data_IF_457230344246
#
_entry.id   IF_457230344246
#
_cell.length_a   1.000
_cell.length_b   1.000
_cell.length_c   1.000
_cell.angle_alpha   90.00
_cell.angle_beta   90.00
_cell.angle_gamma   90.00
#
_symmetry.space_group_name_H-M   'P 1'
#
loop_
_entity.id
_entity.type
_entity.pdbx_description
1 polymer ?
#
# COMPACT_ATOMS: atom_id res chain seq x y z
N UNK A 1 46.15 -60.05 -20.90
CA UNK A 1 46.01 -58.53 -20.37
C UNK A 1 45.48 -58.04 -21.01
N UNK A 2 44.34 -57.88 -19.70
CA UNK A 2 43.48 -57.40 -20.00
C UNK A 2 43.06 -56.02 -19.10
N UNK A 3 43.00 -54.86 -19.69
CA UNK A 3 42.84 -53.64 -18.70
C UNK A 3 41.66 -53.11 -18.23
N UNK A 4 41.54 -53.30 -17.17
CA UNK A 4 39.92 -52.64 -17.19
C UNK A 4 40.39 -51.07 -16.69
N UNK A 5 39.39 -50.32 -17.39
CA UNK A 5 39.20 -48.71 -17.59
C UNK A 5 37.76 -48.65 -16.00
N UNK A 6 38.31 -47.93 -14.98
CA UNK A 6 37.22 -47.48 -14.24
C UNK A 6 37.07 -46.45 -14.57
N UNK A 7 35.96 -45.84 -14.65
CA UNK A 7 35.07 -44.75 -15.00
C UNK A 7 34.45 -44.55 -13.62
N UNK A 8 34.92 -43.34 -13.01
CA UNK A 8 34.79 -42.69 -12.00
C UNK A 8 33.68 -41.58 -12.54
N UNK A 9 32.09 -41.93 -12.00
CA UNK A 9 31.14 -41.14 -12.37
C UNK A 9 31.30 -39.75 -11.00
N UNK A 10 31.46 -38.74 -11.30
CA UNK A 10 31.92 -37.84 -10.18
C UNK A 10 30.56 -37.43 -10.12
N UNK A 11 29.24 -37.67 -9.70
CA UNK A 11 28.09 -36.71 -9.27
C UNK A 11 28.54 -35.15 -8.77
N UNK A 12 28.03 -34.71 -9.45
CA UNK A 12 27.70 -33.16 -9.44
C UNK A 12 26.78 -32.88 -9.05
N UNK A 13 26.79 -33.00 -7.03
CA UNK A 13 25.41 -32.16 -6.61
C UNK A 13 25.36 -30.83 -6.78
N UNK A 14 24.71 -30.18 -7.67
CA UNK A 14 23.84 -29.00 -7.82
C UNK A 14 23.02 -29.02 -6.51
N UNK A 15 23.68 -28.01 -5.45
CA UNK A 15 23.52 -27.42 -4.48
C UNK A 15 22.11 -26.21 -5.19
N UNK A 16 20.96 -26.24 -5.50
CA UNK A 16 20.44 -25.16 -5.85
C UNK A 16 20.49 -23.75 -4.67
N UNK A 17 21.72 -23.24 -4.74
CA UNK A 17 21.58 -22.04 -4.19
C UNK A 17 20.44 -21.01 -5.24
N UNK A 18 19.48 -20.72 -4.43
CA UNK A 18 18.31 -19.38 -5.29
C UNK A 18 19.45 -18.43 -5.37
N UNK A 19 19.86 -17.84 -6.27
CA UNK A 19 20.94 -17.10 -7.07
C UNK A 19 20.01 -15.85 -6.61
N UNK A 20 20.88 -15.15 -5.98
CA UNK A 20 21.13 -13.60 -5.70
C UNK A 20 20.48 -12.29 -7.09
N UNK A 21 20.36 -13.38 -8.11
CA UNK A 21 19.93 -12.50 -9.52
C UNK A 21 18.42 -12.93 -9.73
N UNK A 22 17.61 -13.24 -8.73
CA UNK A 22 15.79 -12.93 -9.03
C UNK A 22 15.73 -11.57 -7.89
N UNK A 23 16.33 -10.92 -7.87
CA UNK A 23 15.83 -9.49 -7.20
C UNK A 23 16.21 -8.35 -8.18
N UNK A 24 15.75 -8.19 -9.98
CA UNK A 24 15.60 -7.02 -10.42
C UNK A 24 14.46 -6.47 -10.54
N UNK A 25 13.43 -7.31 -10.09
CA UNK A 25 11.91 -6.08 -10.49
C UNK A 25 11.31 -6.05 -9.42
N UNK A 26 11.79 -4.53 -9.71
CA UNK A 26 11.05 -3.40 -8.63
C UNK A 26 9.26 -3.52 -8.50
N UNK A 27 8.68 -3.51 -7.17
CA UNK A 27 7.24 -3.24 -7.10
C UNK A 27 6.83 -2.06 -7.07
N UNK A 28 5.69 -1.26 -7.98
CA UNK A 28 4.73 -0.30 -7.92
C UNK A 28 3.80 -1.07 -7.30
N UNK A 29 2.82 -1.05 -6.03
CA UNK A 29 2.12 -1.15 -5.63
C UNK A 29 1.27 -0.46 -5.37
N UNK A 30 -0.36 -0.42 -5.75
CA UNK A 30 -0.93 0.90 -5.77
C UNK A 30 -2.51 0.22 -4.56
N UNK A 31 -2.99 1.17 -4.10
CA UNK A 31 -3.97 1.03 -3.10
C UNK A 31 -4.82 1.42 -3.96
N UNK A 32 -6.32 0.44 -4.25
CA UNK A 32 -7.34 1.19 -4.50
C UNK A 32 -8.43 1.01 -3.90
N UNK A 33 -8.69 2.41 -2.84
CA UNK A 33 -9.61 2.08 -2.00
C UNK A 33 -11.07 1.75 -2.72
N UNK A 34 -11.89 0.85 -2.51
CA UNK A 34 -13.37 0.56 -3.05
C UNK A 34 -14.44 2.24 -3.00
N UNK A 35 -14.75 2.75 -2.29
CA UNK A 35 -15.14 4.03 -2.08
C UNK A 35 -14.66 5.17 -3.18
N UNK A 36 -13.61 5.03 -3.84
CA UNK A 36 -13.12 6.11 -5.02
C UNK A 36 -13.82 5.64 -6.01
N UNK A 37 -14.78 4.54 -6.10
CA UNK A 37 -15.50 4.94 -7.44
C UNK A 37 -16.87 5.90 -7.12
N UNK A 38 -17.13 6.27 -6.28
CA UNK A 38 -18.27 7.39 -5.95
C UNK A 38 -17.40 8.22 -6.11
N UNK A 39 -16.26 8.81 -5.68
CA UNK A 39 -15.71 10.47 -5.66
C UNK A 39 -15.32 10.35 -7.25
N UNK A 40 -15.22 12.12 -7.41
CA UNK A 40 -15.39 12.25 -8.58
C UNK A 40 -15.93 12.16 -10.00
N UNK A 41 -17.58 12.08 -9.51
CA UNK A 41 -18.55 11.23 -10.89
C UNK A 41 -17.82 9.93 -10.96
N UNK A 42 -16.81 8.99 -10.52
CA UNK A 42 -16.30 7.61 -10.54
C UNK A 42 -15.73 7.92 -12.23
N UNK A 43 -14.67 8.92 -11.93
CA UNK A 43 -14.22 9.07 -13.09
C UNK A 43 -12.16 8.25 -13.18
N UNK A 44 -12.33 7.67 -11.57
CA UNK A 44 -11.40 5.90 -11.87
C UNK A 44 -11.76 5.14 -11.11
N UNK A 45 -12.59 4.49 -12.54
CA UNK A 45 -13.24 2.97 -12.43
C UNK A 45 -12.05 2.41 -13.05
N UNK A 46 -12.31 0.83 -12.82
CA UNK A 46 -11.75 0.21 -13.62
C UNK A 46 -11.66 -0.01 -14.90
N UNK A 47 -12.00 0.57 -15.59
CA UNK A 47 -11.98 1.05 -17.44
C UNK A 47 -10.87 2.32 -17.51
N UNK A 48 -10.85 2.96 -16.64
CA UNK A 48 -9.92 4.19 -16.87
C UNK A 48 -8.43 4.50 -16.28
N UNK A 49 -8.34 3.17 -14.96
CA UNK A 49 -7.13 2.60 -14.38
C UNK A 49 -5.94 2.51 -15.71
N UNK A 50 -4.54 3.23 -15.28
CA UNK A 50 -3.58 2.86 -16.02
C UNK A 50 -2.78 1.80 -15.49
N UNK A 51 -3.04 0.51 -15.93
CA UNK A 51 -2.65 -0.87 -15.15
C UNK A 51 -0.95 -0.59 -15.44
N UNK A 52 -0.96 -0.38 -16.48
CA UNK A 52 0.81 -0.41 -17.16
C UNK A 52 1.57 0.44 -15.96
N UNK A 53 0.99 1.52 -14.57
CA UNK A 53 1.68 2.00 -14.04
C UNK A 53 1.91 1.33 -12.31
N UNK A 54 1.50 0.14 -12.68
CA UNK A 54 1.53 -1.17 -11.24
C UNK A 54 1.72 -2.04 -11.74
N UNK A 55 2.45 -2.96 -10.88
CA UNK A 55 3.08 -3.95 -10.48
C UNK A 55 2.07 -5.28 -9.91
N UNK A 56 1.20 -4.54 -8.77
CA UNK A 56 0.36 -4.79 -8.09
C UNK A 56 -0.76 -4.02 -7.25
N UNK A 57 -2.09 -3.74 -7.37
CA UNK A 57 -3.18 -3.69 -6.71
C UNK A 57 -3.55 -4.03 -5.58
N UNK A 58 -3.09 -3.46 -4.72
CA UNK A 58 -4.09 -4.29 -3.88
C UNK A 58 -5.71 -3.04 -3.31
N UNK A 59 -6.56 -3.95 -3.27
CA UNK A 59 -8.42 -3.76 -3.38
C UNK A 59 -8.21 -3.71 -2.14
N UNK A 60 -8.89 -2.05 -1.73
CA UNK A 60 -8.80 -1.64 -0.15
C UNK A 60 -10.61 -1.62 0.15
N UNK A 61 -10.93 -1.89 1.04
CA UNK A 61 -11.02 -3.21 2.19
C UNK A 61 -11.82 -4.03 2.26
N UNK A 62 -11.57 -5.24 2.85
CA UNK A 62 -12.37 -6.01 3.31
C UNK A 62 -11.85 -5.80 4.91
N UNK A 63 -13.06 -6.55 5.69
CA UNK A 63 -13.06 -6.30 6.86
C UNK A 63 -12.93 -7.65 8.04
N UNK A 64 -13.13 -8.40 9.05
CA UNK A 64 -12.83 -9.35 9.40
C UNK A 64 -13.97 -8.70 10.71
N UNK A 65 -15.11 -9.68 10.98
CA UNK A 65 -15.99 -9.82 12.30
C UNK A 65 -15.25 -10.41 13.10
N UNK A 66 -15.67 -10.69 14.38
CA UNK A 66 -15.73 -10.71 15.53
C UNK A 66 -15.60 -12.43 15.15
N UNK A 67 -15.34 -13.11 14.55
CA UNK A 67 -15.37 -14.48 14.61
C UNK A 67 -14.21 -14.56 13.28
N UNK A 68 -13.93 -13.76 12.71
CA UNK A 68 -12.95 -13.78 11.76
C UNK A 68 -13.70 -14.04 10.35
N UNK A 69 -15.05 -14.07 10.11
CA UNK A 69 -15.23 -14.39 8.46
C UNK A 69 -14.87 -12.32 8.23
N UNK A 70 -15.06 -12.25 6.70
CA UNK A 70 -14.53 -11.52 5.96
C UNK A 70 -15.70 -10.60 5.40
N UNK A 71 -15.71 -9.66 4.90
CA UNK A 71 -16.83 -9.33 4.55
C UNK A 71 -16.27 -7.96 3.86
N UNK A 72 -16.57 -7.75 2.82
CA UNK A 72 -16.63 -6.00 1.66
C UNK A 72 -17.05 -5.40 2.61
N UNK A 73 -16.75 -4.05 2.61
CA UNK A 73 -17.22 -2.98 2.80
C UNK A 73 -18.21 -2.36 2.45
N UNK A 74 -18.55 -2.38 1.34
CA UNK A 74 -19.28 -1.66 0.39
C UNK A 74 -19.93 -2.97 -0.98
N UNK A 75 -20.90 -3.60 -0.50
CA UNK A 75 -20.97 -4.41 -1.42
C UNK A 75 -21.21 -4.25 -3.17
N UNK A 76 -22.73 -3.14 -3.13
CA UNK A 76 -22.47 -2.72 -4.13
C UNK A 76 -21.12 -2.14 -5.37
N UNK A 77 -19.90 -1.54 -4.30
CA UNK A 77 -18.75 -1.29 -5.33
C UNK A 77 -18.42 -2.55 -4.99
N UNK A 78 -18.06 -3.42 -3.97
CA UNK A 78 -17.56 -4.86 -4.21
C UNK A 78 -17.59 -5.69 -5.66
N UNK A 79 -18.98 -5.74 -5.58
CA UNK A 79 -19.60 -6.20 -7.00
C UNK A 79 -19.42 -5.73 -8.35
N UNK A 80 -19.23 -4.29 -8.46
CA UNK A 80 -19.00 -3.70 -9.69
C UNK A 80 -17.79 -3.64 -9.82
N UNK A 81 -16.29 -3.60 -8.82
CA UNK A 81 -15.06 -3.45 -8.50
C UNK A 81 -14.73 -4.90 -9.17
N UNK A 82 -14.92 -6.47 -8.47
CA UNK A 82 -14.92 -7.32 -8.19
C UNK A 82 -14.97 -8.20 -9.29
N UNK A 83 -16.55 -8.41 -9.48
CA UNK A 83 -16.91 -9.45 -10.50
C UNK A 83 -17.52 -8.58 -11.61
N UNK A 84 -17.38 -7.19 -12.24
CA UNK A 84 -17.56 -6.42 -13.12
C UNK A 84 -18.98 -5.92 -13.47
N UNK A 85 -19.50 -5.12 -14.37
CA UNK A 85 -20.72 -4.69 -14.64
C UNK A 85 -21.93 -5.64 -14.72
N UNK A 86 -22.76 -5.22 -14.64
CA UNK A 86 -24.02 -6.06 -14.52
C UNK A 86 -24.79 -6.50 -15.94
N UNK A 87 -24.88 -7.40 -17.16
CA UNK A 87 -25.64 -7.19 -18.41
C UNK A 87 -26.69 -8.04 -17.76
N UNK A 88 -27.93 -7.10 -17.74
CA UNK A 88 -29.64 -7.51 -16.74
C UNK A 88 -29.80 -8.12 -18.38
N UNK A 89 -29.49 -8.30 -19.39
CA UNK A 89 -30.16 -9.17 -20.49
C UNK A 89 -29.72 -10.49 -20.21
N UNK A 90 -28.96 -10.94 -19.06
CA UNK A 90 -28.14 -12.39 -19.37
C UNK A 90 -28.68 -12.82 -17.93
N UNK A 91 -28.57 -14.97 -17.72
CA UNK A 91 -29.05 -14.99 -16.75
C UNK A 91 -27.62 -15.01 -16.19
N UNK A 92 -27.80 -15.68 -14.55
CA UNK A 92 -26.46 -15.82 -13.59
C UNK A 92 -25.94 -17.04 -14.04
N UNK A 93 -24.50 -17.36 -13.76
CA UNK A 93 -23.36 -16.29 -13.53
C UNK A 93 -23.35 -15.58 -15.12
N UNK A 94 -23.49 -15.64 -16.51
CA UNK A 94 -23.00 -15.39 -17.47
C UNK A 94 -23.21 -13.22 -17.32
N UNK A 95 -24.13 -12.69 -16.23
CA UNK A 95 -24.86 -11.77 -16.35
C UNK A 95 -23.49 -10.44 -16.01
N UNK A 96 -22.41 -11.06 -15.05
CA UNK A 96 -21.27 -10.60 -15.00
C UNK A 96 -20.46 -10.10 -16.11
N UNK A 97 -20.03 -8.91 -16.42
CA UNK A 97 -18.92 -8.57 -17.73
C UNK A 97 -17.49 -8.86 -17.41
N UNK A 98 -16.69 -8.70 -18.29
CA UNK A 98 -15.54 -9.04 -18.21
C UNK A 98 -14.78 -7.22 -17.50
N UNK A 99 -15.50 -6.88 -17.17
CA UNK A 99 -15.01 -5.63 -16.68
C UNK A 99 -14.68 -5.15 -15.49
N UNK A 100 -14.27 -6.53 -14.56
CA UNK A 100 -13.65 -5.93 -13.61
C UNK A 100 -12.51 -5.47 -13.16
N UNK A 101 -11.95 -4.85 -11.92
CA UNK A 101 -10.69 -4.60 -11.63
C UNK A 101 -10.07 -5.69 -12.32
N UNK A 102 -9.85 -7.20 -11.42
CA UNK A 102 -9.35 -7.78 -11.45
C UNK A 102 -8.77 -8.28 -13.25
N UNK A 103 -9.96 -8.87 -13.78
CA UNK A 103 -10.06 -8.99 -15.25
C UNK A 103 -8.88 -7.62 -16.25
N UNK A 104 -9.07 -6.73 -16.18
CA UNK A 104 -8.48 -5.72 -16.89
C UNK A 104 -6.83 -5.60 -16.03
N UNK A 105 -6.91 -6.11 -15.24
CA UNK A 105 -5.63 -5.63 -14.20
C UNK A 105 -4.55 -7.00 -14.83
N UNK A 106 -5.73 -8.53 -14.59
CA UNK A 106 -4.43 -9.67 -15.07
C UNK A 106 -4.28 -9.58 -16.28
N UNK A 107 -5.43 -9.11 -17.31
CA UNK A 107 -4.87 -8.19 -18.85
C UNK A 107 -3.56 -7.51 -18.96
N UNK A 108 -3.22 -6.79 -17.99
CA UNK A 108 -1.84 -6.36 -18.24
C UNK A 108 -0.79 -7.17 -17.22
N UNK A 109 -0.78 -8.21 -16.71
CA UNK A 109 0.02 -8.70 -16.09
C UNK A 109 -0.10 -8.63 -14.59
N UNK A 110 -0.68 -7.63 -14.39
CA UNK A 110 -1.21 -6.94 -12.70
C UNK A 110 -1.56 -7.93 -12.18
N UNK A 111 -1.11 -8.27 -11.20
CA UNK A 111 -1.45 -8.72 -10.06
C UNK A 111 -2.32 -7.93 -8.75
N UNK A 112 -3.57 -8.76 -8.33
CA UNK A 112 -4.27 -8.13 -7.68
C UNK A 112 -4.52 -8.81 -6.06
N UNK A 113 -4.26 -7.80 -5.20
CA UNK A 113 -4.63 -8.52 -3.88
C UNK A 113 -5.52 -8.10 -3.39
N UNK A 114 -6.40 -8.53 -1.99
CA UNK A 114 -7.28 -8.21 -1.02
C UNK A 114 -6.41 -7.72 0.11
N UNK A 115 -6.48 -6.37 0.15
CA UNK A 115 -6.07 -5.68 1.66
C UNK A 115 -7.26 -5.83 2.44
N UNK A 116 -6.66 -6.26 3.68
CA UNK A 116 -8.03 -6.64 5.01
C UNK A 116 -7.94 -5.70 5.85
N UNK A 117 -8.33 -5.14 6.50
CA UNK A 117 -8.28 -3.78 7.69
C UNK A 117 -8.26 -2.72 7.14
N UNK A 118 -7.41 -1.62 7.45
CA UNK A 118 -7.29 -0.41 7.91
C UNK A 118 -7.62 0.50 8.85
N UNK A 119 -7.36 1.66 8.83
CA UNK A 119 -7.51 2.28 10.29
C UNK A 119 -8.91 1.84 10.68
N UNK A 120 -9.61 2.43 10.10
CA UNK A 120 -11.33 2.42 10.80
C UNK A 120 -11.51 1.04 11.00
N UNK A 121 -10.71 -0.78 10.67
CA UNK A 121 -11.23 -1.96 10.24
C UNK A 121 -10.52 -2.80 11.22
N UNK A 122 -9.69 -2.13 12.18
CA UNK A 122 -8.49 -3.06 12.43
C UNK A 122 -9.42 -3.38 14.15
N UNK A 123 -10.15 -3.08 14.45
CA UNK A 123 -10.43 -3.10 15.83
C UNK A 123 -10.86 -4.97 16.32
N UNK A 124 -11.18 -6.05 15.66
CA UNK A 124 -11.31 -7.18 15.63
C UNK A 124 -9.99 -8.04 15.06
N UNK A 125 -8.65 -7.49 14.72
CA UNK A 125 -7.96 -8.28 14.84
C UNK A 125 -6.82 -8.75 16.26
N UNK A 126 -6.82 -8.31 17.56
CA UNK A 126 -6.69 -8.99 18.17
C UNK A 126 -7.08 -9.64 18.85
N UNK A 127 -8.32 -9.98 19.03
CA UNK A 127 -9.12 -11.23 19.32
C UNK A 127 -9.12 -11.93 18.32
N UNK A 128 -8.78 -11.88 17.21
CA UNK A 128 -8.95 -12.83 16.13
C UNK A 128 -7.48 -13.95 16.45
N UNK A 129 -6.58 -12.77 16.55
CA UNK A 129 -4.85 -13.33 16.42
C UNK A 129 -4.70 -14.03 17.92
N UNK A 130 -5.34 -14.24 18.78
CA UNK A 130 -5.36 -14.14 20.10
C UNK A 130 -6.20 -15.54 20.07
N UNK A 131 -6.97 -15.73 19.28
CA UNK A 131 -8.25 -17.33 19.49
C UNK A 131 -7.57 -18.15 18.27
N UNK A 132 -6.89 -19.54 18.25
CA UNK A 132 -7.13 -20.33 17.31
C UNK A 132 -8.30 -20.74 16.17
N UNK A 133 -9.08 -20.95 16.94
CA UNK A 133 -10.24 -20.79 15.95
C UNK A 133 -10.72 -19.88 15.16
N UNK A 134 -10.55 -18.82 15.91
CA UNK A 134 -11.23 -17.74 15.07
C UNK A 134 -9.63 -17.23 13.78
N UNK A 135 -8.43 -17.21 13.89
CA UNK A 135 -7.25 -17.62 13.50
C UNK A 135 -7.63 -18.69 12.26
N UNK A 136 -8.09 -20.06 12.70
CA UNK A 136 -8.19 -20.93 11.25
C UNK A 136 -9.74 -20.41 10.58
N UNK A 137 -10.78 -19.65 11.35
CA UNK A 137 -12.07 -19.25 10.29
C UNK A 137 -11.63 -18.24 9.57
N UNK A 138 -10.49 -17.26 10.06
CA UNK A 138 -10.03 -16.09 8.90
C UNK A 138 -8.94 -16.93 8.32
N UNK A 139 -8.15 -17.67 8.38
CA UNK A 139 -7.43 -18.28 7.29
C UNK A 139 -8.52 -19.00 5.72
N UNK A 140 -9.36 -19.77 6.50
CA UNK A 140 -10.43 -20.28 5.77
C UNK A 140 -10.76 -19.07 4.48
N UNK A 141 -11.35 -17.93 5.32
CA UNK A 141 -11.98 -16.98 4.57
C UNK A 141 -10.82 -16.49 3.48
N UNK A 142 -9.74 -16.37 4.08
CA UNK A 142 -9.05 -15.43 2.85
C UNK A 142 -8.64 -16.56 1.53
N UNK A 143 -8.49 -18.39 2.23
CA UNK A 143 -8.79 -18.90 1.20
C UNK A 143 -10.40 -18.81 -0.07
N UNK A 144 -11.38 -18.81 1.35
CA UNK A 144 -12.31 -18.40 0.18
C UNK A 144 -12.55 -17.19 -0.63
N UNK A 145 -12.19 -15.97 -0.21
CA UNK A 145 -12.15 -14.71 -0.88
C UNK A 145 -11.24 -14.91 -2.42
N UNK A 146 -9.54 -15.30 -2.14
CA UNK A 146 -9.31 -15.96 -3.09
C UNK A 146 -9.64 -16.62 -4.48
N UNK A 147 -10.17 -17.75 -3.74
CA UNK A 147 -11.06 -18.49 -5.00
C UNK A 147 -12.00 -17.63 -5.47
N UNK A 148 -12.79 -17.09 -4.99
CA UNK A 148 -14.14 -16.45 -4.79
C UNK A 148 -13.61 -15.33 -6.14
N UNK A 149 -12.90 -14.59 -6.18
CA UNK A 149 -12.79 -13.53 -6.53
C UNK A 149 -11.60 -13.40 -7.58
N UNK A 150 -11.15 -14.37 -7.51
CA UNK A 150 -9.53 -14.64 -8.25
C UNK A 150 -8.17 -13.97 -7.66
N UNK A 151 -8.21 -13.53 -6.24
CA UNK A 151 -7.14 -12.60 -6.07
C UNK A 151 -5.67 -13.16 -6.11
N UNK A 152 -4.94 -12.83 -6.15
CA UNK A 152 -3.17 -13.21 -6.43
C UNK A 152 -2.50 -13.47 -4.88
N UNK A 153 -3.60 -13.17 -3.91
CA UNK A 153 -2.52 -12.78 -2.33
C UNK A 153 -3.39 -11.96 -1.62
N UNK A 154 -3.04 -12.13 -0.44
CA UNK A 154 -3.38 -11.49 0.54
C UNK A 154 -2.44 -10.37 0.90
N UNK A 155 -3.15 -8.92 1.73
CA UNK A 155 -2.80 -7.93 2.53
C UNK A 155 -3.19 -7.51 3.18
N UNK A 156 -3.05 -7.77 4.58
CA UNK A 156 -3.15 -7.21 5.91
C UNK A 156 -2.75 -5.70 6.49
N UNK A 157 -3.71 -5.46 6.38
CA UNK A 157 -3.78 -3.94 7.10
C UNK A 157 -4.00 -3.94 8.62
N UNK A 158 -3.25 -4.47 9.48
CA UNK A 158 -3.67 -4.14 11.35
C UNK A 158 -3.08 -3.04 11.88
N UNK A 159 -3.90 -2.00 11.59
CA UNK A 159 -3.63 -0.85 12.23
C UNK A 159 -4.06 -0.14 13.91
N UNK A 160 -2.97 -0.35 14.39
CA UNK A 160 -2.01 -1.41 14.95
C UNK A 160 -1.68 -2.16 16.13
N UNK A 161 -0.98 -3.43 15.60
CA UNK A 161 -0.52 -4.30 16.84
C UNK A 161 0.04 -3.95 17.98
N UNK A 162 -0.57 -3.83 19.27
CA UNK A 162 -0.14 -3.03 20.46
C UNK A 162 -1.14 -2.12 20.58
N UNK A 163 -1.97 -1.29 19.73
CA UNK A 163 -2.49 0.42 20.08
C UNK A 163 -3.59 -0.24 20.86
N UNK A 164 -3.71 0.27 21.70
CA UNK A 164 -4.47 0.39 22.51
C UNK A 164 -6.19 0.97 22.22
N UNK A 165 -6.43 1.76 21.59
CA UNK A 165 -7.04 2.73 20.77
C UNK A 165 -7.81 1.86 20.13
N UNK A 166 -7.37 1.03 19.34
CA UNK A 166 -7.63 0.09 18.21
C UNK A 166 -7.79 -1.50 19.25
N UNK A 167 -8.18 -1.52 20.37
CA UNK A 167 -8.30 -2.67 20.79
C UNK A 167 -7.28 -3.50 20.91
N UNK A 168 -5.89 -3.10 20.87
CA UNK A 168 -4.44 -3.55 20.79
C UNK A 168 -4.11 -3.87 22.26
N UNK A 169 -3.25 -4.98 22.06
CA UNK A 169 -2.84 -5.75 23.47
C UNK A 169 -1.58 -5.47 23.56
N UNK A 170 -0.31 -4.57 24.04
CA UNK A 170 0.70 -4.61 24.18
C UNK A 170 1.91 -5.80 24.48
N UNK A 171 0.86 -6.85 25.18
CA UNK A 171 1.95 -7.71 26.27
C UNK A 171 1.62 -9.12 25.24
N UNK A 172 1.03 -9.18 24.36
CA UNK A 172 0.59 -10.05 23.76
C UNK A 172 0.72 -10.00 21.97
N UNK A 173 0.12 -8.85 21.43
CA UNK A 173 -0.10 -8.70 19.66
C UNK A 173 1.16 -9.01 19.14
N UNK A 174 2.19 -8.51 19.43
CA UNK A 174 3.58 -8.55 18.92
C UNK A 174 3.71 -9.95 18.56
N UNK A 175 3.63 -11.26 19.51
CA UNK A 175 3.65 -12.58 19.26
C UNK A 175 2.99 -13.12 18.38
N UNK A 176 1.14 -12.52 18.73
CA UNK A 176 0.28 -12.84 17.73
C UNK A 176 -0.08 -12.60 16.51
N UNK A 177 0.42 -11.36 16.29
CA UNK A 177 0.67 -10.80 15.15
C UNK A 177 1.75 -12.15 14.08
N UNK A 178 2.76 -12.33 14.53
CA UNK A 178 3.47 -13.36 14.14
C UNK A 178 2.68 -14.86 14.32
N UNK A 179 2.41 -15.40 14.89
CA UNK A 179 1.22 -16.79 14.32
C UNK A 179 0.13 -16.43 13.78
N UNK A 180 -0.18 -15.43 14.02
CA UNK A 180 -1.26 -14.79 13.00
C UNK A 180 -0.69 -14.85 11.02
N UNK A 181 0.14 -14.49 11.17
CA UNK A 181 0.84 -14.03 9.85
C UNK A 181 1.34 -15.26 9.32
N UNK A 182 1.59 -16.39 10.13
CA UNK A 182 2.64 -17.93 9.46
C UNK A 182 1.14 -18.54 9.57
N UNK A 183 -0.01 -18.84 10.23
CA UNK A 183 -1.13 -19.06 9.73
C UNK A 183 -1.92 -18.79 8.42
N UNK A 184 -2.11 -17.64 8.21
CA UNK A 184 -2.19 -17.46 6.87
C UNK A 184 -1.44 -17.57 5.75
N UNK A 185 -0.06 -17.68 6.02
CA UNK A 185 1.37 -18.36 5.04
C UNK A 185 0.47 -19.46 4.71
N UNK A 186 0.56 -20.75 5.40
CA UNK A 186 0.46 -22.24 5.24
C UNK A 186 -0.67 -22.24 5.00
N UNK A 187 -2.03 -21.44 4.92
CA UNK A 187 -3.27 -21.81 4.49
C UNK A 187 -3.28 -21.28 2.53
N UNK A 188 -2.25 -20.29 2.47
CA UNK A 188 -2.63 -19.86 1.32
C UNK A 188 -1.61 -20.72 0.46
N UNK A 189 -0.33 -20.85 0.97
CA UNK A 189 0.65 -22.15 0.64
C UNK A 189 -0.04 -23.61 0.42
N UNK A 190 -1.11 -23.78 1.09
CA UNK A 190 -1.83 -25.25 0.50
C UNK A 190 -2.69 -25.02 -0.29
N UNK A 191 -3.40 -23.72 -0.44
CA UNK A 191 -4.20 -23.17 -1.60
C UNK A 191 -3.20 -23.70 -3.03
N UNK A 192 -2.03 -23.17 -3.02
CA UNK A 192 -0.86 -22.85 -3.54
C UNK A 192 -0.74 -24.24 -4.29
N UNK A 193 -0.82 -25.25 -3.69
CA UNK A 193 -0.29 -26.79 -3.73
C UNK A 193 -1.38 -27.34 -5.09
N UNK A 194 -2.34 -26.89 -4.06
CA UNK A 194 -4.01 -27.35 -4.82
C UNK A 194 -3.72 -26.92 -5.94
N UNK A 195 -3.80 -25.57 -6.06
CA UNK A 195 -4.54 -24.72 -7.61
C UNK A 195 -2.65 -24.91 -8.82
N UNK A 196 -1.73 -25.18 -8.19
CA UNK A 196 -0.70 -25.24 -9.01
C UNK A 196 0.24 -23.53 -9.21
N UNK A 197 -0.07 -22.44 -8.52
CA UNK A 197 -0.02 -21.40 -8.40
C UNK A 197 0.71 -21.18 -6.99
N UNK A 198 1.27 -19.67 -6.97
CA UNK A 198 2.39 -19.14 -5.80
C UNK A 198 0.76 -18.12 -5.66
N UNK A 199 0.98 -18.17 -4.23
CA UNK A 199 -0.23 -16.80 -3.44
C UNK A 199 0.83 -15.71 -2.50
N UNK A 200 0.84 -14.31 -3.03
CA UNK A 200 1.45 -13.05 -2.58
C UNK A 200 0.53 -13.34 -0.73
N UNK A 201 2.03 -12.95 -0.07
CA UNK A 201 1.00 -12.30 1.54
C UNK A 201 2.07 -11.07 2.24
N UNK A 202 1.43 -10.15 2.09
CA UNK A 202 2.31 -8.99 2.41
C UNK A 202 1.25 -8.29 3.58
N UNK A 203 1.87 -7.12 4.04
CA UNK A 203 1.06 -6.02 4.72
C UNK A 203 1.52 -4.88 5.42
N UNK A 204 0.71 -3.99 5.65
CA UNK A 204 0.77 -2.56 5.96
C UNK A 204 1.71 -2.62 7.20
N UNK A 205 2.42 -1.54 7.51
CA UNK A 205 3.63 -1.54 8.61
C UNK A 205 3.22 -0.24 8.94
N UNK A 206 2.91 0.39 10.08
CA UNK A 206 3.27 1.87 11.00
C UNK A 206 4.71 2.51 10.82
N UNK A 207 5.24 3.12 10.51
CA UNK A 207 6.72 3.35 10.16
C UNK A 207 7.59 4.65 11.83
N UNK A 208 6.74 4.50 12.74
CA UNK A 208 7.55 4.80 13.96
C UNK A 208 7.83 3.40 14.83
N UNK A 209 8.90 4.19 15.52
CA UNK A 209 9.75 3.19 16.43
C UNK A 209 8.09 2.51 17.39
N UNK A 210 7.28 3.33 17.92
CA UNK A 210 6.54 2.57 19.40
C UNK A 210 5.62 1.30 18.35
N UNK A 211 5.22 1.95 17.14
CA UNK A 211 4.31 1.03 16.09
C UNK A 211 5.46 -0.86 15.48
N UNK A 212 6.68 -0.15 15.29
CA UNK A 212 8.04 -1.08 14.89
C UNK A 212 8.19 -1.75 16.15
N UNK A 213 7.97 -1.83 16.68
CA UNK A 213 8.70 -2.17 18.47
C UNK A 213 7.60 -4.06 18.54
N UNK A 214 6.03 -3.29 18.27
CA UNK A 214 5.16 -4.55 18.31
C UNK A 214 5.11 -5.28 17.00
N UNK A 215 6.11 -5.45 16.66
CA UNK A 215 5.93 -6.62 15.35
C UNK A 215 7.88 -7.03 15.18
N UNK A 216 8.23 -8.72 15.41
CA UNK A 216 8.83 -9.06 15.57
C UNK A 216 9.30 -9.75 14.00
N UNK A 217 10.03 -8.43 13.32
CA UNK A 217 10.52 -8.19 11.78
C UNK A 217 11.40 -9.53 11.23
N UNK A 218 12.33 -9.71 12.44
CA UNK A 218 13.20 -11.47 11.97
C UNK A 218 12.20 -12.22 11.47
N UNK A 219 11.24 -12.43 12.35
CA UNK A 219 10.69 -13.81 12.07
C UNK A 219 9.48 -13.79 10.54
N UNK A 220 9.02 -12.46 10.83
CA UNK A 220 7.56 -12.29 10.14
C UNK A 220 8.08 -11.96 8.67
N UNK A 221 9.33 -11.28 8.49
CA UNK A 221 9.88 -11.54 6.94
C UNK A 221 10.73 -12.40 6.51
N UNK A 222 10.42 -13.42 7.09
CA UNK A 222 10.76 -15.39 6.34
C UNK A 222 9.46 -15.92 5.72
N UNK A 223 8.80 -15.26 5.97
CA UNK A 223 7.37 -15.82 5.37
C UNK A 223 6.45 -15.00 4.69
N UNK A 224 6.45 -13.54 4.73
CA UNK A 224 5.98 -12.92 4.09
C UNK A 224 6.77 -12.51 2.81
N UNK A 225 6.49 -11.79 1.53
CA UNK A 225 6.81 -11.90 0.21
C UNK A 225 7.16 -9.97 0.50
N UNK A 226 6.43 -9.52 1.06
CA UNK A 226 6.78 -7.94 1.53
C UNK A 226 6.32 -7.61 2.72
N UNK A 227 7.06 -6.52 2.84
CA UNK A 227 6.93 -5.47 3.84
C UNK A 227 6.36 -4.21 3.56
N UNK A 228 5.29 -3.68 3.60
CA UNK A 228 5.16 -2.37 3.34
C UNK A 228 4.94 -1.42 3.90
N UNK A 229 5.75 -0.52 4.55
CA UNK A 229 5.95 0.31 5.22
C UNK A 229 4.86 1.89 4.73
N UNK A 230 4.02 2.24 5.81
CA UNK A 230 3.38 3.04 5.52
C UNK A 230 4.02 4.72 5.96
N UNK A 231 5.26 4.69 5.19
CA UNK A 231 6.24 6.17 5.14
C UNK A 231 5.49 7.41 4.95
N UNK A 232 4.19 7.56 5.60
CA UNK A 232 3.23 9.09 5.66
C UNK A 232 2.85 8.76 6.82
N UNK A 233 1.74 9.88 6.57
CA UNK A 233 0.94 10.16 8.05
C UNK A 233 2.02 10.28 9.23
N UNK A 234 3.30 10.92 8.88
CA UNK A 234 3.88 11.37 9.91
C UNK A 234 3.40 12.66 10.66
N UNK A 235 3.01 13.65 9.96
CA UNK A 235 2.75 14.51 10.80
C UNK A 235 1.01 15.08 10.23
N UNK A 236 0.11 15.53 10.74
CA UNK A 236 -1.11 16.17 10.78
C UNK A 236 -1.52 16.82 12.10
N UNK A 237 -3.08 17.17 12.08
CA UNK A 237 -3.70 17.60 12.82
C UNK A 237 -3.54 17.64 14.35
N UNK A 238 -2.90 15.98 14.71
CA UNK A 238 -2.22 15.61 15.87
C UNK A 238 -1.09 16.06 16.30
N UNK A 239 -0.39 16.51 15.44
CA UNK A 239 1.19 17.27 15.83
C UNK A 239 0.93 18.32 16.29
N UNK A 240 2.26 19.02 17.17
CA UNK A 240 1.65 20.29 17.48
C UNK A 240 2.05 21.44 17.12
N UNK A 241 2.92 20.96 15.72
CA UNK A 241 3.52 22.01 15.06
C UNK A 241 3.14 21.72 13.24
N UNK A 242 3.02 22.20 12.22
CA UNK A 242 2.83 21.95 10.83
C UNK A 242 4.37 21.32 10.57
N UNK A 243 3.76 20.06 10.23
CA UNK A 243 5.26 19.61 9.45
C UNK A 243 4.93 18.67 8.64
N UNK A 244 5.78 17.56 7.63
CA UNK A 244 5.55 17.33 6.62
C UNK A 244 4.62 16.01 6.76
N UNK A 245 3.83 15.29 6.36
CA UNK A 245 3.18 14.20 5.77
C UNK A 245 4.21 12.85 5.68
N UNK A 246 5.14 13.27 4.74
CA UNK A 246 5.96 12.35 3.90
C UNK A 246 7.04 12.35 3.51
N UNK A 247 7.84 12.71 4.48
CA UNK A 247 9.04 13.83 4.11
C UNK A 247 10.35 12.08 3.74
N UNK A 248 11.01 12.77 2.87
CA UNK A 248 12.21 11.75 2.86
C UNK A 248 13.31 11.58 3.48
N UNK A 249 14.10 12.79 4.56
CA UNK A 249 15.12 12.65 5.44
C UNK A 249 13.98 12.91 6.57
N UNK A 250 14.44 12.79 7.75
CA UNK A 250 14.19 13.61 8.73
C UNK A 250 14.36 15.31 8.68
N UNK A 251 13.85 16.48 9.16
CA UNK A 251 13.77 17.85 8.38
C UNK A 251 14.30 18.97 9.67
N UNK A 252 14.71 17.62 10.89
CA UNK A 252 15.70 18.18 11.96
C UNK A 252 16.31 16.90 13.02
N UNK A 253 17.09 17.43 12.94
CA UNK A 253 17.96 15.94 14.17
C UNK A 253 17.19 15.67 15.02
N UNK A 254 17.31 14.01 15.10
CA UNK A 254 16.54 12.94 16.02
C UNK A 254 14.96 13.21 15.74
N UNK A 255 14.39 13.69 15.11
CA UNK A 255 13.11 13.52 14.36
C UNK A 255 13.38 12.14 13.35
N UNK A 256 12.19 11.47 14.56
CA UNK A 256 12.14 9.94 14.01
C UNK A 256 10.52 9.86 12.54
N UNK A 257 10.23 10.84 12.36
CA UNK A 257 9.14 11.11 11.35
C UNK A 257 9.78 11.06 9.83
N UNK A 258 10.22 9.73 9.17
CA UNK A 258 10.34 9.73 7.73
C UNK A 258 10.85 9.02 7.45
N UNK A 259 10.70 8.73 5.89
CA UNK A 259 11.30 7.22 5.07
C UNK A 259 12.67 6.79 5.10
N UNK A 260 13.25 7.50 5.07
CA UNK A 260 14.91 7.12 5.68
C UNK A 260 14.93 6.74 7.23
N UNK A 261 14.73 7.29 7.99
CA UNK A 261 14.55 6.77 9.39
C UNK A 261 13.90 5.38 9.58
N UNK A 262 12.63 5.06 8.71
CA UNK A 262 11.60 4.08 9.16
C UNK A 262 12.58 3.03 8.28
N UNK A 263 13.41 3.16 7.16
CA UNK A 263 14.20 2.47 6.18
C UNK A 263 15.31 1.81 7.11
N UNK A 264 16.20 2.44 8.03
CA UNK A 264 17.08 1.80 9.03
C UNK A 264 16.86 1.40 9.83
N UNK A 265 15.56 1.55 10.47
CA UNK A 265 15.14 0.73 11.57
C UNK A 265 14.76 -0.34 11.12
N UNK A 266 14.18 -0.60 10.00
CA UNK A 266 13.98 -2.70 9.80
C UNK A 266 15.31 -2.97 9.24
N UNK A 267 16.26 -2.51 8.80
CA UNK A 267 17.42 -2.65 8.10
C UNK A 267 18.17 -2.79 9.93
N UNK A 268 18.25 -2.44 10.95
CA UNK A 268 18.34 -3.13 12.46
C UNK A 268 17.20 -4.22 12.78
N UNK A 269 16.56 -4.35 12.70
CA UNK A 269 15.65 -5.37 12.89
C UNK A 269 15.97 -6.44 11.56
N UNK A 270 16.90 -6.27 11.32
CA UNK A 270 17.56 -7.57 9.97
C UNK A 270 16.34 -7.80 8.64
N UNK A 271 15.49 -6.87 8.50
CA UNK A 271 14.52 -7.15 7.27
C UNK A 271 15.74 -6.96 5.67
N UNK A 272 15.41 -8.07 5.20
CA UNK A 272 16.05 -8.03 3.81
C UNK A 272 15.45 -6.72 3.14
N UNK A 273 16.51 -5.76 2.50
CA UNK A 273 15.72 -4.81 1.81
C UNK A 273 14.78 -5.36 0.94
N UNK A 274 15.38 -5.72 0.19
CA UNK A 274 14.17 -6.41 -1.51
C UNK A 274 13.13 -7.01 -0.85
N UNK A 275 12.68 -6.93 0.21
CA UNK A 275 11.32 -6.84 0.66
C UNK A 275 10.72 -5.97 1.34
N UNK A 276 11.54 -4.81 1.39
CA UNK A 276 10.90 -3.91 1.76
C UNK A 276 10.50 -2.56 0.86
N UNK A 277 9.01 -2.16 0.95
CA UNK A 277 8.22 -1.09 0.02
C UNK A 277 8.39 -0.13 0.97
N UNK A 278 8.86 1.02 0.18
CA UNK A 278 8.62 2.27 1.09
C UNK A 278 7.41 3.29 0.71
N UNK A 279 6.43 3.51 1.58
CA UNK A 279 5.43 4.31 1.06
C UNK A 279 5.21 5.60 0.76
N UNK A 280 4.80 6.29 -0.11
CA UNK A 280 4.61 7.11 -0.89
C UNK A 280 2.91 8.06 -0.92
N UNK A 281 2.81 9.45 -0.70
CA UNK A 281 1.69 9.46 -0.57
C UNK A 281 1.35 10.77 -1.90
N UNK A 282 0.09 10.24 -2.30
CA UNK A 282 -0.14 10.58 -3.16
C UNK A 282 -1.73 11.78 -3.00
N UNK A 283 -1.52 12.13 -1.82
CA UNK A 283 -2.74 13.08 -1.14
C UNK A 283 -1.59 14.02 -0.31
N UNK A 284 -2.32 15.42 0.52
CA UNK A 284 -1.44 16.06 1.20
C UNK A 284 -2.31 15.98 2.67
N UNK A 285 -1.97 16.53 3.38
CA UNK A 285 -2.72 17.01 4.68
C UNK A 285 -2.79 18.55 4.69
N UNK A 286 -3.67 18.95 5.20
CA UNK A 286 -3.75 20.61 5.47
C UNK A 286 -4.16 20.48 7.26
N UNK A 287 -3.73 22.02 7.29
CA UNK A 287 -3.62 22.54 8.62
C UNK A 287 -3.96 24.36 8.25
N UNK A 288 -4.92 24.34 9.27
CA UNK A 288 -5.25 26.01 9.31
C UNK A 288 -5.11 26.53 10.49
N UNK A 289 -5.27 27.50 10.67
CA UNK A 289 -5.41 28.30 12.38
C UNK A 289 -4.24 28.05 12.71
N UNK A 290 -3.04 28.98 12.08
CA UNK A 290 -1.75 29.29 12.67
C UNK A 290 -1.47 30.08 13.57
N UNK A 291 -0.79 29.74 14.88
CA UNK A 291 -0.80 30.74 16.20
C UNK A 291 0.00 31.68 15.82
N UNK A 292 -0.03 32.69 15.22
CA UNK A 292 1.34 33.51 15.00
C UNK A 292 0.54 34.18 14.15
N UNK A 293 1.63 34.72 13.07
CA UNK A 293 1.12 35.57 11.59
C UNK A 293 1.31 35.41 10.67
N UNK A 294 1.37 33.75 10.58
CA UNK A 294 1.54 33.29 8.86
C UNK A 294 1.86 32.14 8.92
N UNK A 295 0.72 31.13 8.08
CA UNK A 295 1.07 29.62 8.18
C UNK A 295 2.87 29.48 7.47
N UNK A 296 3.65 28.63 8.60
CA UNK A 296 4.89 28.23 8.29
C UNK A 296 5.40 26.63 8.84
N UNK A 297 6.26 26.64 8.00
CA UNK A 297 6.85 25.23 8.37
C UNK A 297 6.99 25.34 10.02
N UNK A 298 6.98 24.26 11.08
CA UNK A 298 7.35 24.34 12.40
C UNK A 298 6.30 25.31 13.32
N UNK A 299 5.53 25.90 12.34
CA UNK A 299 4.46 26.98 13.41
C UNK A 299 3.38 26.08 13.94
N UNK A 300 3.13 26.73 15.00
CA UNK A 300 2.27 26.00 15.80
C UNK A 300 0.42 26.16 15.12
N UNK A 301 -0.16 25.07 15.21
CA UNK A 301 -1.80 25.50 14.56
C UNK A 301 -3.08 25.24 15.62
N UNK A 302 -4.24 25.42 15.00
CA UNK A 302 -5.14 25.25 16.11
C UNK A 302 -5.76 23.67 15.60
N UNK A 303 -4.73 22.61 14.92
CA UNK A 303 -5.40 21.37 14.83
C UNK A 303 -6.31 20.98 13.86
N UNK A 304 -6.75 21.78 12.89
CA UNK A 304 -7.85 22.16 12.18
C UNK A 304 -7.15 21.49 10.79
N UNK A 305 -7.99 21.15 10.01
CA UNK A 305 -8.12 20.91 8.86
C UNK A 305 -8.54 21.68 8.02
N UNK A 306 -8.52 22.01 6.41
CA UNK A 306 -9.25 22.84 5.47
C UNK A 306 -10.35 22.05 4.66
N UNK A 307 -11.16 21.28 5.56
CA UNK A 307 -12.33 21.02 4.56
C UNK A 307 -13.11 22.08 4.35
N UNK A 308 -12.87 22.97 4.20
CA UNK A 308 -13.93 24.37 3.12
C UNK A 308 -13.22 24.32 1.76
N UNK A 309 -12.09 23.88 1.94
CA UNK A 309 -11.49 23.92 0.33
C UNK A 309 -11.34 22.60 -0.15
N UNK A 310 -11.24 21.63 0.43
CA UNK A 310 -11.18 19.64 0.16
C UNK A 310 -12.57 19.46 0.83
N UNK A 311 -13.67 19.56 0.39
CA UNK A 311 -14.20 19.05 1.42
C UNK A 311 -14.49 17.28 1.24
N UNK A 312 -14.46 17.13 -0.28
CA UNK A 312 -14.41 15.36 -0.53
C UNK A 312 -13.34 14.47 0.14
N UNK A 313 -12.11 15.21 1.14
CA UNK A 313 -11.65 13.77 1.33
C UNK A 313 -11.62 14.47 2.80
N UNK A 314 -12.49 15.67 3.11
CA UNK A 314 -12.15 15.83 4.63
C UNK A 314 -10.69 16.78 5.49
N UNK A 315 -10.74 17.65 4.46
CA UNK A 315 -9.23 18.53 4.20
C UNK A 315 -7.97 17.33 3.96
N UNK A 316 -7.81 16.17 3.64
CA UNK A 316 -7.20 15.53 2.78
C UNK A 316 -6.95 15.22 1.57
N UNK A 317 -6.54 16.39 0.63
CA UNK A 317 -7.01 16.24 -0.78
C UNK A 317 -5.73 15.37 -1.15
N UNK A 318 -6.32 14.26 -2.27
CA UNK A 318 -5.57 13.74 -3.08
C UNK A 318 -4.85 14.74 -4.27
N UNK A 319 -3.81 14.21 -4.48
CA UNK A 319 -2.90 15.00 -5.27
C UNK A 319 -3.05 15.53 -6.55
N UNK A 320 -4.15 15.29 -7.52
CA UNK A 320 -5.24 16.08 -8.15
C UNK A 320 -5.42 16.78 -7.74
N UNK A 321 -6.08 17.04 -6.77
CA UNK A 321 -7.06 18.41 -5.96
C UNK A 321 -6.32 19.07 -5.61
N UNK A 322 -4.96 19.12 -5.31
CA UNK A 322 -3.84 20.08 -5.00
C UNK A 322 -3.58 21.12 -6.02
N UNK A 323 -3.14 20.33 -7.06
CA UNK A 323 -2.78 20.99 -8.16
C UNK A 323 -3.84 21.37 -8.99
N UNK A 324 -5.00 21.27 -8.94
CA UNK A 324 -6.42 21.85 -9.04
C UNK A 324 -7.00 23.17 -7.99
N UNK A 325 -6.01 23.35 -7.16
CA UNK A 325 -5.69 24.90 -6.25
C UNK A 325 -4.19 25.19 -6.18
N UNK A 326 -3.15 24.90 -7.07
CA UNK A 326 -2.24 25.21 -6.80
C UNK A 326 -1.20 27.24 -6.85
N UNK A 327 -2.02 26.87 -7.87
CA UNK A 327 -2.12 28.85 -8.14
C UNK A 327 -2.40 30.10 -6.68
N UNK A 328 -3.26 29.11 -6.19
CA UNK A 328 -3.87 30.10 -4.67
C UNK A 328 -2.81 29.94 -3.62
N UNK A 329 -1.74 28.69 -3.81
CA UNK A 329 -0.21 29.08 -3.20
C UNK A 329 0.37 29.33 -3.57
N UNK A 330 1.70 29.76 -2.44
CA UNK A 330 3.13 29.59 -2.57
C UNK A 330 3.57 28.09 -2.34
N UNK A 331 4.68 27.59 -3.37
CA UNK A 331 4.89 26.79 -3.39
C UNK A 331 6.46 26.85 -2.78
N UNK A 332 6.49 25.99 -1.66
CA UNK A 332 8.06 25.75 -1.05
C UNK A 332 8.59 24.53 -0.89
N UNK A 333 10.29 24.84 -0.46
CA UNK A 333 10.62 23.26 -0.68
C UNK A 333 11.65 23.29 0.83
N UNK A 334 11.45 22.30 1.35
CA UNK A 334 12.23 21.88 2.28
C UNK A 334 13.52 20.95 2.27
N UNK A 335 14.99 21.42 1.77
CA UNK A 335 16.33 20.90 1.53
C UNK A 335 16.93 19.48 2.27
N UNK A 336 16.12 19.87 3.34
CA UNK A 336 16.60 19.14 4.65
C UNK A 336 15.75 18.05 4.12
N UNK A 337 14.56 17.88 4.36
CA UNK A 337 13.23 16.71 3.91
C UNK A 337 13.26 16.52 2.93
N UNK A 338 13.90 17.01 2.23
CA UNK A 338 13.92 16.76 0.53
C UNK A 338 12.01 16.61 -0.17
N UNK A 339 11.29 17.79 0.18
CA UNK A 339 9.83 17.70 0.43
C UNK A 339 9.15 18.58 0.50
N UNK A 340 8.15 19.09 -0.88
CA UNK A 340 7.62 20.03 -0.92
C UNK A 340 6.47 20.39 0.55
N UNK A 341 6.35 21.39 0.61
CA UNK A 341 4.70 21.84 0.75
C UNK A 341 4.72 23.41 0.66
N UNK A 342 3.00 23.46 0.59
CA UNK A 342 2.43 24.76 0.14
C UNK A 342 1.63 25.78 1.10
N UNK A 343 2.13 27.06 1.14
CA UNK A 343 1.30 28.30 2.12
C UNK A 343 0.63 29.03 1.62
N UNK A 344 -0.59 29.10 2.07
CA UNK A 344 -1.38 30.63 1.55
C UNK A 344 -1.41 31.63 2.76
N UNK A 345 -1.21 32.73 2.60
CA UNK A 345 -1.04 33.44 3.77
C UNK A 345 -2.15 34.27 3.65
N UNK A 346 -3.26 34.21 2.62
CA UNK A 346 -4.78 34.86 2.79
C UNK A 346 -5.54 34.50 3.85
N UNK A 347 -5.48 33.22 3.99
CA UNK A 347 -6.49 32.56 4.65
C UNK A 347 -5.79 31.78 5.20
N UNK A 348 -4.79 31.93 5.92
CA UNK A 348 -3.66 30.90 6.74
C UNK A 348 -3.69 29.13 6.71
N UNK A 349 -3.77 28.93 5.41
CA UNK A 349 -3.48 27.41 4.95
C UNK A 349 -1.86 27.23 4.80
N UNK A 350 -1.97 25.94 5.42
CA UNK A 350 -0.90 24.74 4.98
C UNK A 350 -1.19 23.71 4.32
N UNK A 351 -0.59 23.25 3.40
CA UNK A 351 -0.72 21.72 2.64
C UNK A 351 0.72 21.14 2.72
N UNK A 352 1.19 19.85 3.56
CA UNK A 352 2.49 18.66 3.12
C UNK A 352 1.91 17.83 1.93
N UNK A 353 2.81 18.25 0.96
CA UNK A 353 2.56 16.54 0.37
C UNK A 353 3.37 16.32 -0.64
N UNK A 354 3.25 15.30 -1.67
CA UNK A 354 4.61 14.72 -2.36
C UNK A 354 4.25 15.37 -3.74
N UNK A 355 5.00 15.98 -4.48
CA UNK A 355 5.18 16.64 -5.84
C UNK A 355 6.05 15.66 -6.89
N UNK A 356 5.91 16.17 -8.05
CA UNK A 356 7.14 15.26 -9.01
C UNK A 356 8.32 15.17 -8.60
N UNK A 357 9.12 16.03 -8.09
CA UNK A 357 10.27 15.91 -7.62
C UNK A 357 10.45 15.06 -6.50
N UNK A 358 9.74 15.24 -5.29
CA UNK A 358 10.00 14.21 -4.07
C UNK A 358 9.53 12.81 -4.57
N UNK A 359 8.89 12.81 -5.21
CA UNK A 359 8.46 11.35 -5.59
C UNK A 359 9.57 10.38 -6.43
N UNK A 360 10.20 11.17 -7.65
CA UNK A 360 11.56 10.96 -8.09
C UNK A 360 12.67 10.35 -7.14
N UNK A 361 12.70 11.53 -6.04
CA UNK A 361 13.91 11.29 -4.96
C UNK A 361 13.64 9.97 -4.09
N UNK A 362 12.08 9.48 -4.35
CA UNK A 362 12.01 8.65 -3.07
C UNK A 362 11.80 7.33 -4.04
N UNK A 363 11.67 7.25 -4.78
CA UNK A 363 12.09 5.81 -6.13
C UNK A 363 13.58 5.78 -5.97
N UNK A 364 14.15 7.27 -6.34
CA UNK A 364 15.67 6.83 -6.07
C UNK A 364 16.27 6.22 -5.17
N UNK A 365 15.98 7.12 -3.79
CA UNK A 365 16.37 6.21 -2.58
C UNK A 365 15.57 4.52 -2.86
N UNK A 366 14.19 4.41 -2.87
CA UNK A 366 14.07 2.61 -3.18
C UNK A 366 15.16 2.01 -3.90
N UNK A 367 15.44 2.97 -4.98
CA UNK A 367 16.26 2.33 -6.03
C UNK A 367 17.51 1.63 -5.18
N UNK A 368 18.60 2.67 -4.82
CA UNK A 368 19.91 2.57 -4.64
C UNK A 368 19.81 1.87 -3.40
N UNK A 369 19.09 1.89 -2.17
CA UNK A 369 19.01 0.73 -1.32
C UNK A 369 18.77 -0.61 -1.34
N UNK A 370 18.42 -0.69 -2.60
CA UNK A 370 18.02 -2.07 -3.36
C UNK A 370 16.31 -2.56 -2.62
N UNK A 371 15.73 -1.42 -2.48
CA UNK A 371 14.38 -1.79 -1.91
C UNK A 371 13.72 -2.73 -2.88
N UNK A 372 12.65 -3.45 -2.25
CA UNK A 372 11.65 -4.48 -2.99
C UNK A 372 11.12 -3.40 -3.78
N UNK A 373 10.58 -2.20 -3.61
CA UNK A 373 9.87 -0.93 -4.23
C UNK A 373 9.37 -0.46 -3.56
N UNK A 374 8.11 0.54 -4.15
CA UNK A 374 7.29 1.25 -3.26
C UNK A 374 5.54 0.95 -3.06
N UNK A 375 4.90 1.20 -2.27
CA UNK A 375 3.29 1.50 -1.73
C UNK A 375 3.02 2.66 -1.93
N UNK A 376 1.78 2.85 -2.76
CA UNK A 376 1.32 4.16 -2.68
C UNK A 376 -0.66 4.38 -2.21
N UNK A 377 -0.59 5.21 -1.01
CA UNK A 377 -1.73 5.43 -0.47
C UNK A 377 -2.32 7.00 -1.74
N UNK A 378 -3.36 7.43 -2.11
CA UNK A 378 -3.58 6.18 -2.83
C UNK A 378 -3.95 5.88 -4.48
N UNK A 379 -4.24 4.98 -5.14
CA UNK A 379 -3.76 4.74 -6.66
C UNK A 379 -4.21 5.59 -7.22
N UNK A 380 -5.87 6.50 -6.73
CA UNK A 380 -6.58 7.29 -7.82
C UNK A 380 -6.01 8.50 -7.48
N UNK A 381 -5.03 9.33 -7.03
CA UNK A 381 -4.96 10.36 -6.48
C UNK A 381 -4.15 11.22 -7.00
N UNK A 382 -2.89 10.49 -8.44
CA UNK A 382 -3.00 11.47 -9.57
C UNK A 382 -3.49 11.39 -10.81
N UNK A 383 -4.29 10.99 -11.19
CA UNK A 383 -5.04 10.56 -12.12
C UNK A 383 -5.46 12.31 -12.53
N UNK A 384 -4.98 12.89 -13.26
CA UNK A 384 -4.91 14.19 -13.45
C UNK A 384 -6.18 14.36 -14.93
N UNK A 385 -7.49 15.47 -14.55
CA UNK A 385 -7.94 15.57 -15.55
C UNK A 385 -7.62 16.84 -16.28
N UNK A 386 -8.05 16.53 -17.93
CA UNK A 386 -7.59 17.51 -18.55
C UNK A 386 -7.80 18.88 -18.75
N UNK A 387 -9.41 18.99 -17.83
CA UNK A 387 -10.09 20.14 -17.29
C UNK A 387 -10.95 19.78 -15.67
N UNK A 388 -10.53 20.62 -15.02
CA UNK A 388 -11.41 20.37 -13.63
C UNK A 388 -13.09 19.98 -13.82
N UNK A 389 -13.48 18.74 -13.08
CA UNK A 389 -14.92 18.13 -13.58
C UNK A 389 -14.84 17.62 -14.86
N UNK A 390 -14.05 17.36 -16.25
CA UNK A 390 -14.63 16.71 -17.26
C UNK A 390 -14.18 15.38 -17.13
N UNK A 391 -13.98 14.67 -16.05
CA UNK A 391 -13.69 13.27 -16.16
C UNK A 391 -13.07 12.45 -17.34
N UNK A 392 -12.58 13.31 -18.05
CA UNK A 392 -11.41 12.88 -18.89
C UNK A 392 -9.84 12.94 -18.74
N UNK A 393 -9.33 11.63 -18.40
CA UNK A 393 -8.13 11.60 -17.72
C UNK A 393 -7.00 11.96 -18.29
N UNK A 394 -6.14 12.38 -18.82
CA UNK A 394 -4.69 12.82 -19.11
C UNK A 394 -3.49 12.16 -18.90
N UNK A 395 -3.37 12.03 -17.51
CA UNK A 395 -2.06 11.27 -16.57
C UNK A 395 -2.06 11.28 -15.47
N UNK A 396 -0.79 10.70 -15.26
CA UNK A 396 -0.66 10.29 -13.95
C UNK A 396 0.89 10.50 -13.42
N UNK A 397 1.33 11.74 -13.43
CA UNK A 397 2.51 12.42 -13.39
C UNK A 397 3.38 12.14 -11.90
N UNK A 398 2.74 11.54 -10.71
CA UNK A 398 3.63 11.18 -9.77
C UNK A 398 3.70 9.60 -10.45
N UNK A 399 2.96 8.81 -10.62
CA UNK A 399 3.06 7.34 -10.94
C UNK A 399 4.17 7.35 -12.40
N UNK A 400 4.07 8.35 -13.01
CA UNK A 400 5.04 8.17 -14.11
C UNK A 400 6.48 8.30 -13.45
N UNK A 401 6.69 9.94 -12.60
CA UNK A 401 8.01 9.43 -11.97
C UNK A 401 8.69 7.86 -11.18
N UNK A 402 7.80 7.05 -11.01
CA UNK A 402 7.93 5.77 -10.48
C UNK A 402 8.29 4.95 -11.12
N UNK A 403 7.64 4.82 -12.81
CA UNK A 403 8.02 4.49 -13.86
C UNK A 403 9.23 4.41 -14.25
N UNK A 404 9.42 5.71 -14.36
CA UNK A 404 10.76 6.41 -14.88
C UNK A 404 12.16 5.79 -14.17
N UNK A 405 12.01 6.15 -12.78
CA UNK A 405 13.15 5.59 -12.05
C UNK A 405 13.29 3.86 -11.73
N UNK A 406 12.10 3.38 -11.42
CA UNK A 406 12.07 2.11 -10.80
C UNK A 406 11.96 1.11 -11.72
N UNK A 407 11.79 1.34 -13.35
CA UNK A 407 11.66 0.51 -14.42
C UNK A 407 11.33 -0.99 -13.96
N UNK A 408 9.93 -1.09 -13.62
CA UNK A 408 9.69 -2.53 -12.65
C UNK A 408 9.65 -3.59 -13.92
N UNK A 409 9.93 -4.63 -13.81
CA UNK A 409 9.85 -5.65 -15.14
C UNK A 409 8.32 -5.61 -15.46
N UNK A 410 8.11 -6.12 -17.11
CA UNK A 410 7.01 -6.26 -17.71
C UNK A 410 6.82 -7.91 -16.68
N UNK A 411 5.13 -7.79 -16.85
CA UNK A 411 4.90 -9.11 -15.93
C UNK A 411 4.18 -9.75 -17.42
N UNK A 412 4.16 -11.40 -17.29
CA UNK A 412 3.66 -11.76 -18.04
C UNK A 412 2.09 -11.78 -17.67
N UNK A 413 1.28 -11.41 -18.94
CA UNK A 413 -0.31 -11.39 -18.89
C UNK A 413 -0.65 -12.69 -17.90
N UNK A 414 -1.64 -12.41 -17.15
CA UNK A 414 -2.20 -13.61 -16.12
C UNK A 414 -3.20 -14.16 -17.01
N UNK A 415 -3.33 -15.33 -17.30
CA UNK A 415 -4.33 -15.98 -18.06
C UNK A 415 -5.34 -16.21 -17.07
N UNK A 416 -6.61 -16.11 -17.45
CA UNK A 416 -8.24 -16.78 -16.87
C UNK A 416 -7.64 -17.94 -17.03
N UNK A 417 -7.93 -18.66 -15.54
CA UNK A 417 -8.03 -19.94 -15.37
C UNK A 417 -9.59 -20.43 -14.56
N UNK A 418 -10.37 -20.96 -15.08
CA UNK A 418 -12.06 -21.05 -14.98
C UNK A 418 -11.31 -22.50 -14.31
#
# INVERSE_FOLDING_TARGET
MKLFFSICVIALLFTGGKSEAQNSCKQIIGYYPSWQMYKRGGAVVPEVVDYSRYTIINYSFFAPDTNGYLKGIDPWADTLLLRGRIDWGKPQPAYFTNTSLIDFAHLWGVKVMISIGGWTLSDNFPGIADDPKKTETFVKECVRVIKEYQFDGIDIDWEYPCYEEHSGRPDIDKKNFTKFMQAIRNGIDTLGKELDREFLLTAAFGANTGQMDCIEYDKVSKFMDYINMMTYDFNGTWSPDANHNSPLYSPEKGYEGSLDYAFKLLKERNVPSYKINLGVAFYGRTLKGFKGKEPALFAAHDAKTDVERYPLHEGMPLYYRIIDEIDDYEEMWDDAAQTPYLINKKDSSFVSYDNKKSIRLKAKYALDNKCGGVIIWDATGDYMEKKKGSLLITGTPLADQLIDVLQPCEQPRIKKRY
#
